data_IF_861050198161
#
_entry.id   IF_861050198161
#
_cell.length_a   1.000
_cell.length_b   1.000
_cell.length_c   1.000
_cell.angle_alpha   90.00
_cell.angle_beta   90.00
_cell.angle_gamma   90.00
#
_symmetry.space_group_name_H-M   'P 1'
#
loop_
_entity.id
_entity.type
_entity.pdbx_description
1 polymer ?
#
# COMPACT_ATOMS: atom_id res chain seq x y z
N UNK A 1 26.32 6.18 -21.18
CA UNK A 1 25.32 4.49 -21.64
C UNK A 1 24.46 4.31 -20.52
N UNK A 2 23.09 4.78 -20.90
CA UNK A 2 22.23 4.49 -20.15
C UNK A 2 21.46 3.34 -20.06
N UNK A 3 21.79 2.44 -19.18
CA UNK A 3 21.12 1.16 -19.43
C UNK A 3 19.57 1.43 -19.18
N UNK A 4 18.47 1.12 -20.30
CA UNK A 4 17.44 1.38 -20.17
C UNK A 4 16.56 -0.30 -20.06
N UNK A 5 16.45 -0.57 -18.71
CA UNK A 5 15.31 -1.39 -18.30
C UNK A 5 14.45 -2.07 -19.33
N UNK A 6 14.59 -2.57 -20.46
CA UNK A 6 13.22 -2.65 -20.99
C UNK A 6 12.67 -3.71 -20.03
N UNK A 7 11.45 -3.90 -19.15
CA UNK A 7 10.74 -5.20 -18.98
C UNK A 7 9.90 -5.19 -20.07
N UNK A 8 10.03 -6.37 -20.03
CA UNK A 8 8.38 -6.91 -20.92
C UNK A 8 7.30 -6.55 -20.39
N UNK A 9 6.33 -5.74 -20.78
CA UNK A 9 5.07 -5.37 -20.56
C UNK A 9 4.63 -6.89 -20.23
N UNK A 10 4.28 -7.22 -19.68
CA UNK A 10 3.28 -8.02 -18.26
C UNK A 10 2.57 -7.07 -17.96
N UNK A 11 1.73 -7.37 -18.64
CA UNK A 11 0.58 -6.46 -18.51
C UNK A 11 0.19 -6.23 -16.97
N UNK A 12 0.74 -4.91 -16.23
CA UNK A 12 0.86 -4.96 -15.28
C UNK A 12 -0.96 -5.12 -14.69
N UNK A 13 -0.98 -5.91 -13.89
CA UNK A 13 -2.26 -6.03 -13.67
C UNK A 13 -3.53 -5.25 -12.26
N UNK A 14 -4.19 -4.24 -12.98
CA UNK A 14 -4.79 -3.33 -11.84
C UNK A 14 -5.88 -3.87 -11.99
N UNK A 15 -6.30 -4.42 -10.57
CA UNK A 15 -7.65 -4.81 -9.68
C UNK A 15 -8.08 -3.67 -8.81
N UNK A 16 -9.40 -3.72 -8.44
CA UNK A 16 -10.11 -2.99 -7.92
C UNK A 16 -9.86 -3.57 -6.81
N UNK A 17 -8.87 -2.51 -5.60
CA UNK A 17 -8.83 -3.10 -4.26
C UNK A 17 -9.71 -2.08 -3.46
N UNK A 18 -10.64 -3.27 -2.15
CA UNK A 18 -11.33 -2.91 -1.11
C UNK A 18 -10.66 -2.72 0.12
N UNK A 19 -9.92 -3.82 0.49
CA UNK A 19 -9.04 -3.38 1.92
C UNK A 19 -7.80 -4.29 1.59
N UNK A 20 -7.19 -4.32 2.55
CA UNK A 20 -6.28 -5.10 2.84
C UNK A 20 -5.90 -5.44 4.42
N UNK A 21 -5.36 -6.42 4.84
CA UNK A 21 -4.70 -6.68 6.05
C UNK A 21 -2.89 -6.46 6.58
N UNK A 22 -3.12 -5.99 7.50
CA UNK A 22 -1.63 -5.68 7.70
C UNK A 22 -1.09 -6.03 9.10
N UNK A 23 0.22 -6.32 9.57
CA UNK A 23 0.54 -6.46 10.57
C UNK A 23 0.37 -5.46 11.32
N UNK A 24 0.36 -5.38 12.68
CA UNK A 24 0.09 -4.27 13.89
C UNK A 24 1.15 -3.08 13.55
N UNK A 25 1.01 -1.95 13.43
CA UNK A 25 2.05 -0.84 13.39
C UNK A 25 2.49 -0.55 14.86
N UNK A 26 3.87 -0.18 15.17
CA UNK A 26 4.43 0.34 16.07
C UNK A 26 3.53 1.47 16.66
N UNK A 27 3.07 1.63 17.83
CA UNK A 27 2.56 2.95 18.22
C UNK A 27 2.54 4.19 17.90
N UNK A 28 3.42 4.48 18.15
CA UNK A 28 4.13 6.00 17.70
C UNK A 28 3.26 5.69 15.66
N UNK A 29 3.77 4.92 15.01
CA UNK A 29 3.68 4.91 13.63
C UNK A 29 2.69 4.51 13.07
N UNK A 30 1.68 3.64 14.09
CA UNK A 30 0.25 3.36 13.71
C UNK A 30 -0.73 4.76 13.76
N UNK A 31 -0.27 5.29 14.73
CA UNK A 31 -1.38 6.82 14.75
C UNK A 31 -0.59 7.49 14.11
N UNK A 32 0.57 7.60 12.97
CA UNK A 32 0.39 8.69 12.03
C UNK A 32 0.02 8.14 10.74
N UNK A 33 -0.01 6.31 10.31
CA UNK A 33 -0.46 5.60 9.62
C UNK A 33 -1.97 6.10 9.32
N UNK A 34 -2.81 5.90 10.39
CA UNK A 34 -4.21 6.23 10.46
C UNK A 34 -4.43 7.70 10.34
N UNK A 35 -3.90 8.89 10.78
CA UNK A 35 -4.49 10.21 10.09
C UNK A 35 -4.15 9.64 8.80
N UNK A 36 -2.98 9.65 8.56
CA UNK A 36 -2.51 9.63 6.80
C UNK A 36 -3.65 8.70 6.30
N UNK A 37 -4.06 8.02 6.53
CA UNK A 37 -4.92 6.74 5.69
C UNK A 37 -6.19 7.59 5.88
N UNK A 38 -6.89 8.15 6.73
CA UNK A 38 -8.15 9.07 7.17
C UNK A 38 -8.68 10.58 6.43
N UNK A 39 -7.08 10.96 6.61
CA UNK A 39 -6.97 12.07 5.42
C UNK A 39 -7.44 11.52 3.69
N UNK A 40 -6.82 10.51 3.72
CA UNK A 40 -7.28 9.89 2.03
C UNK A 40 -8.57 9.15 1.98
N UNK A 41 -9.30 9.27 3.07
CA UNK A 41 -10.94 9.09 3.34
C UNK A 41 -10.73 6.63 3.58
N UNK A 42 -9.50 7.00 3.45
CA UNK A 42 -9.57 5.18 4.27
C UNK A 42 -10.02 5.00 5.67
N UNK A 43 -10.78 3.68 5.95
CA UNK A 43 -10.79 3.71 7.41
C UNK A 43 -9.49 2.71 7.99
N UNK A 44 -8.99 3.07 8.96
CA UNK A 44 -8.47 2.03 9.75
C UNK A 44 -8.68 1.42 11.24
N UNK A 45 -8.77 0.01 10.78
CA UNK A 45 -9.25 -0.80 11.73
C UNK A 45 -8.44 -1.44 12.44
N UNK A 46 -8.55 -1.37 13.57
CA UNK A 46 -7.00 -2.28 14.62
C UNK A 46 -7.61 -3.27 15.40
N UNK A 47 -7.59 -4.42 15.15
CA UNK A 47 -8.01 -5.62 15.62
C UNK A 47 -7.21 -6.16 16.86
N UNK A 48 -6.06 -5.90 17.02
CA UNK A 48 -4.90 -6.15 18.39
C UNK A 48 -4.15 -6.90 17.43
N UNK A 49 -3.85 -8.10 16.81
CA UNK A 49 -3.52 -9.00 15.88
C UNK A 49 -2.96 -8.51 14.70
N UNK A 50 -3.99 -7.54 14.26
CA UNK A 50 -3.49 -7.09 12.94
C UNK A 50 -4.23 -5.77 12.31
N UNK A 51 -3.91 -5.38 11.78
CA UNK A 51 -4.66 -3.97 10.74
C UNK A 51 -5.32 -4.07 9.94
N UNK A 52 -6.85 -3.67 9.63
CA UNK A 52 -7.64 -3.73 8.46
C UNK A 52 -7.62 -2.42 7.48
N UNK A 53 -7.40 -2.10 6.74
CA UNK A 53 -7.48 -0.99 6.10
C UNK A 53 -8.24 -0.99 4.80
N UNK A 54 -9.59 -0.32 4.97
CA UNK A 54 -10.46 -0.21 4.26
C UNK A 54 -10.40 0.83 2.92
N UNK A 55 -10.38 0.60 1.88
CA UNK A 55 -9.82 1.92 0.67
C UNK A 55 -11.56 2.50 0.20
N UNK A 56 -11.23 3.31 0.01
CA UNK A 56 -12.11 4.45 -0.67
C UNK A 56 -12.64 3.86 -1.85
N UNK A 57 -13.81 3.23 -2.17
CA UNK A 57 -14.53 3.24 -3.79
C UNK A 57 -13.87 3.70 -4.96
N UNK A 58 -13.70 2.96 -6.09
CA UNK A 58 -12.46 3.48 -7.38
C UNK A 58 -11.01 3.36 -6.62
N UNK A 59 -10.80 2.68 -5.90
CA UNK A 59 -9.35 2.33 -5.26
C UNK A 59 -8.72 1.41 -6.09
N UNK A 60 -7.57 1.44 -7.16
CA UNK A 60 -6.76 0.41 -7.50
C UNK A 60 -5.65 -0.26 -7.46
N UNK A 61 -5.49 -0.92 -7.49
CA UNK A 61 -4.16 -1.74 -7.33
C UNK A 61 -3.71 -2.08 -8.52
N UNK A 62 -2.44 -2.21 -8.92
CA UNK A 62 -1.38 -1.97 -9.72
C UNK A 62 -0.14 -2.97 -9.47
N UNK A 63 -0.27 -4.03 -10.14
CA UNK A 63 1.73 -5.10 -9.89
C UNK A 63 2.60 -3.93 -10.54
N UNK A 64 3.50 -3.26 -9.94
CA UNK A 64 4.60 -2.86 -10.20
C UNK A 64 5.77 -3.78 -10.47
N UNK A 65 6.16 -4.86 -9.55
CA UNK A 65 7.18 -5.71 -10.05
C UNK A 65 6.41 -7.12 -9.41
N UNK A 66 7.28 -8.01 -10.14
CA UNK A 66 6.88 -9.15 -10.48
C UNK A 66 7.14 -10.29 -9.43
N UNK A 67 6.35 -11.36 -9.60
CA UNK A 67 5.57 -12.52 -7.84
C UNK A 67 6.70 -13.27 -8.02
N UNK A 68 8.14 -13.44 -8.49
CA UNK A 68 9.05 -14.32 -8.28
C UNK A 68 9.64 -14.17 -6.69
N UNK A 69 9.80 -13.14 -6.42
CA UNK A 69 10.63 -12.61 -5.10
C UNK A 69 9.73 -11.80 -3.95
N UNK A 70 9.06 -10.57 -4.63
CA UNK A 70 7.99 -10.20 -3.56
C UNK A 70 7.36 -9.52 -4.63
N UNK A 71 5.94 -9.54 -4.04
CA UNK A 71 5.35 -8.90 -4.85
C UNK A 71 4.83 -7.58 -4.58
N UNK A 72 5.46 -6.45 -5.64
CA UNK A 72 5.21 -5.11 -5.10
C UNK A 72 3.89 -4.64 -6.29
N UNK A 73 3.00 -4.06 -5.79
CA UNK A 73 2.06 -3.15 -6.15
C UNK A 73 1.81 -1.96 -5.57
N UNK A 74 1.18 -1.20 -7.07
CA UNK A 74 1.15 0.38 -5.78
C UNK A 74 -0.58 0.72 -6.28
N UNK A 75 -0.50 0.71 -4.92
CA UNK A 75 -2.30 1.75 -4.78
C UNK A 75 -2.53 2.74 -5.22
N UNK A 76 -3.52 2.81 -5.70
CA UNK A 76 -3.82 4.54 -5.98
C UNK A 76 -5.05 4.89 -5.49
N UNK A 77 -5.15 5.50 -4.86
CA UNK A 77 -6.76 6.61 -3.96
C UNK A 77 -7.32 7.04 -5.03
N UNK A 78 -9.06 7.49 -5.07
CA UNK A 78 -9.57 8.21 -5.94
C UNK A 78 -8.74 9.69 -6.24
N UNK A 79 -8.35 10.23 -4.69
CA UNK A 79 -8.08 11.29 -4.98
C UNK A 79 -5.95 11.71 -5.46
N UNK A 80 -5.73 10.40 -6.23
CA UNK A 80 -4.85 10.43 -7.02
C UNK A 80 -3.39 9.71 -5.61
N UNK A 81 -3.92 9.85 -4.57
CA UNK A 81 -2.52 9.33 -3.49
C UNK A 81 -2.10 7.58 -3.86
N UNK A 82 -0.69 8.11 -3.66
CA UNK A 82 -0.47 6.52 -4.02
C UNK A 82 0.27 5.72 -2.76
N UNK A 83 0.11 4.85 -2.60
CA UNK A 83 0.40 4.00 -1.35
C UNK A 83 1.27 2.76 -2.40
N UNK A 84 2.23 2.13 -1.85
CA UNK A 84 3.10 1.55 -2.16
C UNK A 84 2.41 -0.24 -1.55
N UNK A 85 2.01 -1.19 -1.80
CA UNK A 85 1.81 -2.57 -1.47
C UNK A 85 3.08 -3.26 -1.38
N UNK A 86 3.58 -4.16 -0.21
CA UNK A 86 4.72 -5.23 -0.38
C UNK A 86 3.90 -6.67 0.15
N UNK A 87 3.74 -7.49 -0.82
CA UNK A 87 3.50 -8.73 -0.12
C UNK A 87 4.72 -9.84 -0.58
N UNK A 88 5.45 -10.22 0.66
CA UNK A 88 6.11 -11.07 0.93
C UNK A 88 5.70 -12.44 0.27
N UNK A 89 6.12 -13.68 -0.16
CA UNK A 89 5.94 -14.58 -0.34
C UNK A 89 5.40 -15.59 0.68
N UNK A 90 4.73 -16.44 0.39
CA UNK A 90 4.13 -16.98 2.13
C UNK A 90 3.77 -16.30 2.98
N UNK A 91 3.51 -14.71 3.39
CA UNK A 91 3.22 -14.56 4.20
C UNK A 91 1.51 -14.21 4.00
N UNK A 92 0.08 -14.15 5.01
CA UNK A 92 -0.82 -13.92 5.08
C UNK A 92 -0.87 -12.59 5.25
N UNK A 93 -0.32 -11.32 5.16
CA UNK A 93 -0.03 -10.19 5.23
C UNK A 93 0.50 -9.33 4.12
N UNK A 94 -0.41 -7.89 4.06
CA UNK A 94 0.46 -7.14 3.28
C UNK A 94 1.36 -6.18 4.37
N UNK A 95 2.52 -5.35 3.75
CA UNK A 95 3.23 -4.21 4.21
C UNK A 95 2.81 -2.97 3.82
N UNK A 96 2.23 -1.68 4.23
CA UNK A 96 1.77 -0.91 3.28
C UNK A 96 3.78 0.29 3.62
N UNK A 97 3.95 0.76 2.30
CA UNK A 97 5.04 1.89 2.20
C UNK A 97 4.26 3.28 1.85
N UNK A 98 4.68 4.11 2.92
CA UNK A 98 4.16 5.35 3.00
C UNK A 98 5.53 6.33 2.35
N UNK A 99 5.73 7.10 1.83
CA UNK A 99 6.65 8.23 2.02
C UNK A 99 7.31 9.10 3.03
N UNK A 100 8.57 8.57 3.35
CA UNK A 100 8.71 9.34 4.66
C UNK A 100 8.53 10.94 5.09
N UNK A 101 8.32 11.65 3.98
CA UNK A 101 7.65 12.95 3.76
C UNK A 101 6.07 12.97 4.65
N UNK A 102 5.00 12.26 4.16
CA UNK A 102 3.86 12.23 4.29
C UNK A 102 3.83 12.02 5.77
N UNK A 103 5.03 11.19 6.30
CA UNK A 103 5.30 10.60 7.91
C UNK A 103 5.49 11.92 9.04
N UNK A 104 5.59 12.68 8.53
CA UNK A 104 6.51 13.75 8.91
C UNK A 104 6.11 14.76 9.38
N UNK A 105 5.18 15.31 8.30
CA UNK A 105 4.14 16.46 8.11
C UNK A 105 3.27 16.73 9.02
N UNK A 106 3.27 17.44 10.36
CA UNK A 106 2.03 17.70 11.16
C UNK A 106 1.01 18.25 10.29
N UNK A 107 -0.49 17.84 10.63
CA UNK A 107 -1.10 18.61 9.96
C UNK A 107 -1.00 20.30 10.62
#
# INVERSE_FOLDING_TARGET
MQSSFHYPHALAQTEAVTCIRTPPYPLQWGRRVRVLLELHGCTFINEGSSCLIEFPTMTIKQEIWPRALCVRYLITLPDGYQIMEEQPPGEGYSSLGFSESDLIKPP
#
